data_IF_341107183782
#
_entry.id   IF_341107183782
#
_cell.length_a   1.000
_cell.length_b   1.000
_cell.length_c   1.000
_cell.angle_alpha   90.00
_cell.angle_beta   90.00
_cell.angle_gamma   90.00
#
_symmetry.space_group_name_H-M   'P 1'
#
loop_
_entity.id
_entity.type
_entity.pdbx_description
1 polymer ?
#
# COMPACT_ATOMS: atom_id res chain seq x y z
N UNK A 1 0.52 5.31 18.80
CA UNK A 1 1.22 5.73 17.67
C UNK A 1 2.72 5.24 17.41
N UNK A 2 3.05 5.56 16.68
CA UNK A 2 4.45 4.68 16.27
C UNK A 2 5.55 5.43 16.94
N UNK A 3 5.99 6.86 16.85
CA UNK A 3 6.62 7.59 17.72
C UNK A 3 6.71 9.11 17.80
N UNK A 4 5.12 8.99 18.62
CA UNK A 4 4.51 10.42 19.37
C UNK A 4 3.94 11.00 18.30
N UNK A 5 3.70 10.79 16.51
CA UNK A 5 3.03 11.57 15.32
C UNK A 5 1.32 11.72 15.97
N UNK A 6 1.04 13.05 16.12
CA UNK A 6 -0.14 13.70 16.27
C UNK A 6 -0.99 13.79 15.16
N UNK A 7 -1.97 13.00 14.54
CA UNK A 7 -2.76 12.99 13.70
C UNK A 7 -3.90 13.66 13.94
N UNK A 8 -4.72 14.91 13.33
CA UNK A 8 -6.19 15.43 13.62
C UNK A 8 -6.71 14.77 12.21
N UNK A 9 -7.85 13.76 12.49
CA UNK A 9 -8.59 13.88 11.35
C UNK A 9 -9.68 14.88 11.04
N UNK A 10 -9.94 15.39 10.08
CA UNK A 10 -10.95 16.58 9.73
C UNK A 10 -11.83 16.02 8.94
N UNK A 11 -13.39 16.44 9.12
CA UNK A 11 -14.30 16.01 8.47
C UNK A 11 -14.64 17.02 6.79
N UNK A 12 -14.17 17.95 7.11
CA UNK A 12 -14.20 19.02 6.36
C UNK A 12 -13.27 18.53 4.94
N UNK A 13 -13.83 18.40 3.56
CA UNK A 13 -13.08 18.41 2.80
C UNK A 13 -12.22 19.73 2.25
N UNK A 14 -10.87 20.04 3.20
CA UNK A 14 -10.20 21.46 2.97
C UNK A 14 -9.89 21.61 1.78
N UNK A 15 -9.98 21.26 0.75
CA UNK A 15 -9.51 21.12 -0.53
C UNK A 15 -10.44 20.56 -1.49
N UNK A 16 -10.70 20.67 -3.05
CA UNK A 16 -11.56 19.38 -4.11
C UNK A 16 -10.13 18.99 -4.60
N UNK A 17 -10.26 18.09 -4.72
CA UNK A 17 -8.74 16.91 -5.70
C UNK A 17 -9.50 16.55 -7.08
N UNK A 18 -9.17 17.42 -7.91
CA UNK A 18 -9.62 17.28 -9.68
C UNK A 18 -8.71 15.59 -10.03
N UNK A 19 -9.35 14.63 -10.17
CA UNK A 19 -8.64 13.28 -10.70
C UNK A 19 -8.48 13.35 -12.03
N UNK A 20 -7.33 13.29 -12.41
CA UNK A 20 -6.81 13.56 -13.91
C UNK A 20 -6.10 11.60 -13.66
N UNK A 21 -6.04 10.99 -15.61
CA UNK A 21 -5.39 9.70 -15.53
C UNK A 21 -4.15 9.73 -15.64
N UNK A 22 -3.71 10.82 -15.69
CA UNK A 22 -1.88 11.15 -16.01
C UNK A 22 -1.50 11.61 -14.37
N UNK A 23 -2.47 11.84 -13.44
CA UNK A 23 -1.79 12.09 -12.50
C UNK A 23 -1.05 11.10 -11.57
N UNK A 24 -0.35 11.34 -10.85
CA UNK A 24 0.91 10.32 -9.90
C UNK A 24 -0.03 9.54 -9.57
N UNK A 25 -1.46 9.81 -8.61
CA UNK A 25 -2.16 8.73 -8.41
C UNK A 25 -2.77 8.13 -8.88
N UNK A 26 -3.03 8.75 -10.49
CA UNK A 26 -3.80 8.35 -11.32
C UNK A 26 -3.36 7.09 -11.96
N UNK A 27 -1.81 6.63 -11.99
CA UNK A 27 -0.74 6.15 -12.59
C UNK A 27 0.38 5.73 -11.65
N UNK A 28 -0.47 5.02 -10.59
CA UNK A 28 0.34 4.66 -9.49
C UNK A 28 0.41 3.19 -9.52
N UNK A 29 1.81 2.69 -9.60
CA UNK A 29 2.33 1.11 -10.21
C UNK A 29 2.26 0.38 -9.45
N UNK A 30 2.06 -0.60 -9.90
CA UNK A 30 1.86 -2.17 -8.69
C UNK A 30 3.36 -2.15 -7.89
N UNK A 31 4.28 -1.37 -8.40
CA UNK A 31 5.12 -1.50 -8.12
C UNK A 31 5.53 -0.40 -6.10
N UNK A 32 4.90 0.70 -6.53
CA UNK A 32 4.53 1.57 -5.42
C UNK A 32 3.45 0.55 -4.12
N UNK A 33 3.14 -0.42 -4.52
CA UNK A 33 2.05 -0.95 -3.58
C UNK A 33 3.16 -1.86 -2.88
N UNK A 34 4.26 -2.52 -3.77
CA UNK A 34 4.82 -3.39 -3.02
C UNK A 34 5.85 -2.69 -1.89
N UNK A 35 6.33 -0.71 -2.27
CA UNK A 35 7.38 -0.06 -2.15
C UNK A 35 6.52 0.00 -0.55
N UNK A 36 5.48 0.23 -0.69
CA UNK A 36 4.69 0.64 0.71
C UNK A 36 4.74 -0.11 1.62
N UNK A 37 4.34 -1.68 0.99
CA UNK A 37 4.32 -2.57 2.22
C UNK A 37 5.94 -2.87 2.68
N UNK A 38 7.14 -2.90 1.78
CA UNK A 38 8.20 -2.67 2.48
C UNK A 38 8.63 -1.74 3.22
N UNK A 39 7.92 -0.53 3.25
CA UNK A 39 8.17 0.62 4.29
C UNK A 39 7.59 0.07 5.15
N UNK A 40 6.64 -0.65 5.40
CA UNK A 40 5.75 -1.22 6.64
C UNK A 40 6.82 -2.32 7.53
N UNK A 41 7.35 -3.18 6.70
CA UNK A 41 8.12 -4.01 7.30
C UNK A 41 9.37 -2.79 7.98
N UNK A 42 9.86 -2.21 7.18
CA UNK A 42 11.13 -1.43 7.60
C UNK A 42 10.71 -0.58 8.94
N UNK A 43 9.62 -0.07 9.01
CA UNK A 43 8.87 0.48 10.33
C UNK A 43 9.20 -0.55 11.70
N UNK A 44 9.10 -1.94 11.18
CA UNK A 44 8.46 -3.05 12.13
C UNK A 44 9.90 -3.13 12.99
N UNK A 45 10.91 -2.63 11.99
CA UNK A 45 12.33 -3.14 12.42
C UNK A 45 13.22 -2.12 13.30
N UNK A 46 12.35 -0.94 14.42
CA UNK A 46 11.94 -0.31 15.30
C UNK A 46 12.12 -0.31 16.68
N UNK A 47 12.90 -1.19 17.45
CA UNK A 47 12.82 -1.63 18.53
C UNK A 47 12.09 -1.18 19.39
N UNK A 48 12.15 0.41 19.69
CA UNK A 48 11.59 1.48 20.74
C UNK A 48 9.67 1.52 20.57
N UNK A 49 9.45 0.53 18.96
CA UNK A 49 7.99 0.74 19.11
C UNK A 49 7.10 0.41 19.62
N UNK A 50 6.21 0.56 20.41
CA UNK A 50 5.28 -0.29 21.12
C UNK A 50 4.38 -1.63 20.31
N UNK A 51 4.18 -2.63 20.94
CA UNK A 51 3.64 -3.75 20.39
C UNK A 51 1.99 -3.44 19.72
N UNK A 52 1.22 -2.35 20.19
CA UNK A 52 0.18 -2.27 19.52
C UNK A 52 0.26 -1.34 18.49
N UNK A 53 1.68 -0.39 17.88
CA UNK A 53 2.06 0.60 17.22
C UNK A 53 2.39 -0.59 15.84
N UNK A 54 2.95 -1.97 16.39
CA UNK A 54 3.62 -3.07 15.30
C UNK A 54 2.03 -3.91 15.12
N UNK A 55 1.75 -4.19 15.92
CA UNK A 55 0.26 -4.85 14.97
C UNK A 55 -0.45 -4.23 14.38
N UNK A 56 -0.66 -2.72 14.45
CA UNK A 56 -1.31 -1.94 13.86
C UNK A 56 -0.39 -1.89 12.27
N UNK A 57 1.03 -1.77 12.14
CA UNK A 57 1.90 -1.97 11.35
C UNK A 57 1.92 -3.07 10.22
N UNK A 58 1.89 -4.28 10.98
CA UNK A 58 1.58 -5.31 10.68
C UNK A 58 0.45 -5.96 9.54
N UNK A 59 -0.83 -5.04 10.35
CA UNK A 59 -1.56 -5.38 9.86
C UNK A 59 -2.17 -4.92 8.32
N UNK A 60 -1.78 -3.60 8.73
CA UNK A 60 -1.31 -2.42 7.22
C UNK A 60 -0.51 -3.14 6.30
N UNK A 61 0.76 -3.75 6.35
CA UNK A 61 1.47 -4.29 5.36
C UNK A 61 0.86 -5.42 4.68
N UNK A 62 0.10 -6.56 5.52
CA UNK A 62 -0.64 -7.58 5.17
C UNK A 62 -1.83 -6.78 3.96
N UNK A 63 -2.25 -6.10 4.08
CA UNK A 63 -3.39 -5.72 3.55
C UNK A 63 -2.71 -4.61 2.28
N UNK A 64 -1.74 -4.23 2.29
CA UNK A 64 -1.07 -3.52 1.24
C UNK A 64 -0.51 -4.50 -0.02
N UNK A 65 0.27 -5.30 1.24
CA UNK A 65 0.81 -6.49 0.19
C UNK A 65 -0.07 -7.43 -0.68
N UNK A 66 -1.52 -8.08 0.34
CA UNK A 66 -2.63 -8.39 -1.17
C UNK A 66 -3.25 -7.76 -1.94
N UNK A 67 -3.01 -6.21 -1.95
CA UNK A 67 -3.31 -5.28 -2.70
C UNK A 67 -2.46 -5.36 -4.11
N UNK A 68 -1.06 -5.34 -3.66
CA UNK A 68 0.00 -5.48 -4.78
C UNK A 68 0.16 -7.21 -5.56
N UNK A 69 -0.15 -7.97 -4.49
CA UNK A 69 -0.35 -9.59 -5.25
C UNK A 69 -1.59 -9.22 -6.03
N UNK A 70 -2.83 -8.96 -6.16
CA UNK A 70 -3.86 -8.90 -7.05
C UNK A 70 -3.58 -8.15 -8.05
N UNK A 71 -3.57 -6.82 -7.78
CA UNK A 71 -3.04 -6.21 -9.03
C UNK A 71 -1.49 -6.52 -9.77
N UNK A 72 -0.54 -7.31 -9.48
CA UNK A 72 0.36 -7.77 -10.12
C UNK A 72 -0.21 -9.33 -11.14
N UNK A 73 -1.18 -9.90 -10.04
CA UNK A 73 -1.71 -10.78 -11.42
C UNK A 73 -2.74 -10.22 -12.48
N UNK A 74 -3.45 -9.19 -11.95
CA UNK A 74 -4.30 -8.58 -13.17
C UNK A 74 -3.51 -7.83 -14.09
N UNK A 75 -2.38 -7.22 -14.10
CA UNK A 75 -1.23 -6.67 -14.75
C UNK A 75 -0.61 -8.16 -15.84
N UNK A 76 -0.08 -9.19 -14.88
CA UNK A 76 0.72 -10.73 -15.88
C UNK A 76 -0.84 -10.83 -16.81
N UNK A 77 -1.96 -10.72 -16.03
CA UNK A 77 -2.79 -11.26 -17.17
C UNK A 77 -3.05 -10.61 -18.13
N UNK A 78 -3.23 -8.86 -18.36
CA UNK A 78 -3.29 -8.02 -19.11
C UNK A 78 -2.02 -8.19 -19.88
N UNK A 79 -0.81 -8.45 -19.60
CA UNK A 79 0.32 -8.38 -20.42
C UNK A 79 0.75 -9.65 -21.07
N UNK A 80 0.51 -10.68 -20.47
CA UNK A 80 0.65 -11.89 -21.29
C UNK A 80 -0.47 -13.30 -20.97
N UNK A 81 -1.88 -13.10 -20.83
CA UNK A 81 -2.42 -13.43 -20.81
C UNK A 81 -3.40 -14.19 -19.58
N UNK A 82 -4.11 -14.95 -19.05
CA UNK A 82 -4.66 -15.68 -18.25
C UNK A 82 -3.97 -17.04 -17.86
N UNK A 83 -3.08 -17.76 -18.46
CA UNK A 83 -2.39 -18.71 -18.37
C UNK A 83 -1.58 -18.57 -17.91
N UNK A 84 -0.65 -17.35 -17.72
CA UNK A 84 0.70 -17.19 -17.34
C UNK A 84 0.23 -16.11 -15.50
N UNK A 85 -1.13 -15.40 -15.76
CA UNK A 85 -1.78 -15.01 -14.48
C UNK A 85 -1.62 -16.40 -13.32
N UNK A 86 -1.95 -17.29 -13.53
CA UNK A 86 -2.50 -18.37 -13.01
C UNK A 86 -1.32 -19.69 -12.92
N UNK A 87 0.15 -18.99 -13.52
CA UNK A 87 1.12 -19.66 -12.46
C UNK A 87 1.83 -18.92 -11.94
N UNK A 88 1.79 -17.26 -11.43
CA UNK A 88 2.10 -16.66 -10.71
C UNK A 88 1.58 -16.83 -9.73
N UNK A 89 0.03 -16.94 -8.93
CA UNK A 89 -0.73 -16.91 -8.10
C UNK A 89 -0.13 -18.05 -7.41
#
# INVERSE_FOLDING_TARGET
>A
VACGARFKVIRACGYGAIVRADSLSGQHKTQDLKRLADADLALLAIDSLPEGSKAVLRKHERQVRDKYRLRNFLDVKNEKGLTAAAAYA
#
